data_IF_802674383610
#
_entry.id   IF_802674383610
#
_cell.length_a   1.000
_cell.length_b   1.000
_cell.length_c   1.000
_cell.angle_alpha   90.00
_cell.angle_beta   90.00
_cell.angle_gamma   90.00
#
_symmetry.space_group_name_H-M   'P 1'
#
loop_
_entity.id
_entity.type
_entity.pdbx_description
1 polymer ?
#
# COMPACT_ATOMS: atom_id res chain seq x y z
N UNK A 1 -57.42 -14.94 -20.05
CA UNK A 1 -56.14 -14.26 -21.14
C UNK A 1 -55.81 -13.10 -20.95
N UNK A 2 -56.14 -12.19 -20.72
CA UNK A 2 -55.70 -10.61 -20.01
C UNK A 2 -54.15 -10.84 -19.13
N UNK A 3 -54.31 -11.57 -18.44
CA UNK A 3 -53.37 -11.63 -17.20
C UNK A 3 -52.29 -12.94 -17.52
N UNK A 4 -52.84 -13.72 -18.64
CA UNK A 4 -51.64 -14.16 -19.07
C UNK A 4 -50.33 -14.23 -19.74
N UNK A 5 -51.17 -13.16 -20.51
CA UNK A 5 -50.70 -11.70 -21.79
C UNK A 5 -49.75 -11.05 -20.81
N UNK A 6 -50.28 -10.25 -19.53
CA UNK A 6 -49.35 -9.96 -18.92
C UNK A 6 -47.78 -10.41 -18.17
N UNK A 7 -48.06 -11.48 -18.02
CA UNK A 7 -47.21 -12.77 -16.81
C UNK A 7 -46.00 -13.05 -18.42
N UNK A 8 -46.66 -13.30 -19.67
CA UNK A 8 -45.42 -13.21 -20.21
C UNK A 8 -44.62 -12.05 -20.97
N UNK A 9 -45.35 -11.18 -21.06
CA UNK A 9 -44.55 -9.82 -21.40
C UNK A 9 -43.86 -9.75 -20.58
N UNK A 10 -44.13 -9.24 -19.02
CA UNK A 10 -43.34 -9.47 -17.57
C UNK A 10 -41.54 -9.87 -17.50
N UNK A 11 -42.21 -11.16 -18.03
CA UNK A 11 -41.02 -12.52 -17.99
C UNK A 11 -40.13 -12.58 -19.69
N UNK A 12 -40.63 -11.53 -20.50
CA UNK A 12 -39.91 -11.50 -21.78
C UNK A 12 -39.19 -10.19 -21.19
N UNK A 13 -39.42 -9.01 -20.64
CA UNK A 13 -38.69 -8.17 -20.44
C UNK A 13 -37.91 -7.72 -19.38
N UNK A 14 -38.05 -9.13 -18.54
CA UNK A 14 -36.61 -9.58 -17.99
C UNK A 14 -35.40 -10.70 -18.22
N UNK A 15 -36.07 -11.03 -19.80
CA UNK A 15 -35.35 -11.94 -20.48
C UNK A 15 -34.42 -11.16 -20.89
N UNK A 16 -34.43 -9.96 -21.94
CA UNK A 16 -33.46 -8.45 -22.51
C UNK A 16 -32.61 -8.21 -21.29
N UNK A 17 -32.98 -8.16 -19.83
CA UNK A 17 -32.06 -7.26 -19.29
C UNK A 17 -30.88 -8.27 -18.60
N UNK A 18 -30.34 -9.31 -19.44
CA UNK A 18 -29.39 -10.08 -19.21
C UNK A 18 -28.20 -10.31 -19.63
N UNK A 19 -28.37 -9.66 -20.49
CA UNK A 19 -27.12 -9.31 -21.82
C UNK A 19 -26.40 -8.18 -21.74
N UNK A 20 -26.07 -7.26 -20.72
CA UNK A 20 -24.71 -6.52 -20.30
C UNK A 20 -23.33 -7.30 -20.99
N UNK A 21 -23.04 -7.49 -22.26
CA UNK A 21 -22.11 -7.52 -22.51
C UNK A 21 -21.34 -6.46 -21.98
N UNK A 22 -20.71 -6.98 -20.70
CA UNK A 22 -18.96 -6.31 -20.33
C UNK A 22 -18.10 -6.61 -21.16
N UNK A 23 -17.52 -5.97 -22.25
CA UNK A 23 -16.35 -6.79 -22.41
C UNK A 23 -15.04 -6.61 -21.52
N UNK A 24 -14.64 -7.44 -21.38
CA UNK A 24 -13.39 -7.55 -20.35
C UNK A 24 -12.95 -7.01 -19.95
N UNK A 25 -12.67 -6.49 -18.97
CA UNK A 25 -11.84 -5.18 -18.06
C UNK A 25 -10.59 -5.12 -19.32
N UNK A 26 -9.73 -3.97 -19.67
CA UNK A 26 -8.50 -4.74 -20.12
C UNK A 26 -7.13 -4.79 -19.83
N UNK A 27 -7.82 -4.80 -18.07
CA UNK A 27 -6.73 -4.87 -17.00
C UNK A 27 -7.26 -5.77 -15.98
N UNK A 28 -6.43 -6.33 -15.13
CA UNK A 28 -7.03 -7.24 -14.18
C UNK A 28 -6.19 -6.56 -12.77
N UNK A 29 -6.78 -6.23 -11.99
CA UNK A 29 -5.90 -5.10 -10.63
C UNK A 29 -4.79 -6.38 -10.06
N UNK A 30 -4.04 -6.28 -9.81
CA UNK A 30 -3.22 -7.04 -8.72
C UNK A 30 -2.97 -6.05 -7.42
N UNK A 31 -1.75 -6.63 -6.66
CA UNK A 31 -1.52 -5.87 -5.12
C UNK A 31 -1.10 -4.11 -5.70
N UNK A 32 -0.91 -3.55 -4.50
CA UNK A 32 -1.23 -2.29 -4.28
C UNK A 32 0.45 -2.14 -3.13
N UNK A 33 1.31 -1.19 -4.22
CA UNK A 33 2.87 -0.91 -3.40
C UNK A 33 2.82 0.66 -2.92
N UNK A 34 2.94 0.72 -1.88
CA UNK A 34 3.91 2.26 -0.96
C UNK A 34 5.35 2.31 -1.70
N UNK A 35 5.58 3.54 -2.02
CA UNK A 35 7.08 3.67 -2.59
C UNK A 35 7.07 4.91 -1.61
N UNK A 36 8.29 4.75 -1.35
CA UNK A 36 9.01 5.75 -0.70
C UNK A 36 10.65 5.83 -0.80
N UNK A 37 10.64 7.26 -0.85
CA UNK A 37 12.08 7.94 -1.01
C UNK A 37 12.54 9.05 -0.08
N UNK A 38 13.76 8.29 0.36
CA UNK A 38 14.59 9.25 0.92
C UNK A 38 15.64 9.22 0.53
N UNK A 39 16.42 10.71 0.71
CA UNK A 39 17.38 11.51 0.45
C UNK A 39 18.14 11.47 2.27
N UNK A 40 19.11 10.55 2.40
CA UNK A 40 20.06 10.23 3.41
C UNK A 40 21.21 11.53 3.17
N UNK A 41 20.92 12.29 4.47
CA UNK A 41 21.98 13.66 4.77
C UNK A 41 23.20 12.99 4.69
N UNK A 42 24.06 13.77 4.10
CA UNK A 42 25.52 13.86 4.01
C UNK A 42 26.00 13.25 5.69
N UNK A 43 27.25 12.02 5.30
CA UNK A 43 27.42 11.17 6.76
C UNK A 43 26.73 11.33 7.09
N UNK A 44 24.86 10.38 7.19
CA UNK A 44 24.32 9.83 8.05
C UNK A 44 23.95 8.96 7.89
N UNK A 45 24.64 7.72 6.74
CA UNK A 45 23.82 6.79 6.42
C UNK A 45 24.37 5.75 7.13
N UNK A 46 25.19 5.91 8.06
CA UNK A 46 24.86 4.95 9.45
C UNK A 46 23.91 4.92 10.54
N UNK A 47 23.81 6.43 10.76
CA UNK A 47 22.75 6.97 11.39
C UNK A 47 21.20 5.71 10.86
N UNK A 48 20.94 6.39 9.68
CA UNK A 48 19.99 5.98 9.17
C UNK A 48 19.94 4.52 8.71
N UNK A 49 20.39 3.91 9.10
CA UNK A 49 20.59 2.58 8.81
C UNK A 49 20.66 2.02 9.53
N UNK A 50 21.11 2.50 10.89
CA UNK A 50 21.18 1.77 12.49
C UNK A 50 19.62 2.06 12.99
N UNK A 51 18.86 3.42 12.18
CA UNK A 51 17.37 3.58 12.83
C UNK A 51 16.32 2.75 11.93
N UNK A 52 16.69 2.30 11.06
CA UNK A 52 15.75 1.71 10.42
C UNK A 52 16.16 0.04 10.94
N UNK A 53 17.34 -0.46 11.13
CA UNK A 53 16.74 -1.50 11.55
C UNK A 53 16.53 -1.82 12.98
N UNK A 54 17.18 -0.72 13.47
CA UNK A 54 16.37 -0.78 15.35
C UNK A 54 14.55 -0.57 15.07
N UNK A 55 14.12 0.39 14.85
CA UNK A 55 12.96 1.09 14.85
C UNK A 55 11.78 0.30 13.32
N UNK A 56 12.30 0.48 12.04
CA UNK A 56 11.55 0.61 11.37
C UNK A 56 10.86 -1.25 10.71
N UNK A 57 12.07 -1.77 10.95
CA UNK A 57 12.21 -2.92 10.21
C UNK A 57 11.31 -4.32 11.44
N UNK A 58 11.28 -4.01 12.43
CA UNK A 58 11.24 -5.06 13.76
C UNK A 58 9.66 -4.65 13.67
N UNK A 59 9.00 -3.57 13.36
CA UNK A 59 7.43 -3.16 13.00
C UNK A 59 7.03 -3.71 11.27
N UNK A 60 8.09 -3.42 10.76
CA UNK A 60 7.64 -3.91 9.27
C UNK A 60 6.96 -5.45 9.48
N UNK A 61 8.20 -6.17 9.81
CA UNK A 61 8.28 -7.99 10.09
C UNK A 61 7.15 -7.86 10.64
N UNK A 62 6.88 -7.50 12.16
CA UNK A 62 5.54 -7.72 12.56
C UNK A 62 4.04 -7.57 12.31
N UNK A 63 4.11 -6.71 10.88
CA UNK A 63 2.97 -6.54 10.25
C UNK A 63 3.05 -6.87 9.00
N UNK A 64 3.99 -7.73 8.24
CA UNK A 64 4.20 -8.79 7.58
C UNK A 64 3.37 -9.96 7.89
N UNK A 65 4.38 -10.81 9.49
CA UNK A 65 3.76 -11.74 10.29
C UNK A 65 2.30 -11.67 10.72
N UNK A 66 1.62 -10.84 10.68
CA UNK A 66 0.16 -10.63 10.95
C UNK A 66 -0.88 -10.34 9.59
N UNK A 67 -0.44 -10.38 9.07
CA UNK A 67 -0.81 -9.90 7.32
C UNK A 67 -1.25 -8.53 7.05
N UNK A 68 -0.78 -7.53 7.78
CA UNK A 68 -1.30 -6.51 7.38
C UNK A 68 -0.66 -6.13 5.80
N UNK A 69 0.94 -6.46 5.90
CA UNK A 69 1.36 -5.92 4.68
C UNK A 69 1.54 -7.36 4.13
N UNK A 70 2.08 -7.68 2.86
CA UNK A 70 1.85 -8.86 2.09
C UNK A 70 3.49 -9.00 2.27
N UNK A 71 4.51 -8.10 1.80
CA UNK A 71 6.01 -7.77 1.98
C UNK A 71 6.23 -6.45 2.26
N UNK A 72 7.62 -6.11 2.59
CA UNK A 72 8.16 -5.23 2.16
C UNK A 72 10.13 -5.25 1.69
N UNK A 73 10.33 -4.01 1.38
CA UNK A 73 11.86 -4.35 0.88
C UNK A 73 12.49 -3.18 0.79
N UNK A 74 13.45 -2.77 0.99
CA UNK A 74 14.30 -1.75 0.60
C UNK A 74 15.75 -1.79 -0.98
N UNK A 75 15.80 -0.60 -1.53
CA UNK A 75 16.39 -0.87 -2.33
C UNK A 75 17.56 0.60 -2.33
N UNK A 76 18.48 1.33 -2.89
CA UNK A 76 19.55 2.10 -3.23
C UNK A 76 19.78 2.44 -4.74
N UNK A 77 19.89 3.58 -4.66
CA UNK A 77 20.39 4.11 -5.97
C UNK A 77 21.56 4.56 -5.87
N UNK A 78 22.62 4.10 -6.36
CA UNK A 78 23.82 4.39 -6.59
C UNK A 78 24.46 5.23 -7.35
N UNK A 79 23.57 5.98 -8.29
CA UNK A 79 23.56 6.97 -9.36
C UNK A 79 22.97 8.40 -8.63
N UNK A 80 23.34 9.56 -8.91
CA UNK A 80 22.70 10.76 -8.82
C UNK A 80 22.25 11.44 -10.16
N UNK A 81 20.96 11.58 -10.31
CA UNK A 81 19.79 12.39 -11.36
C UNK A 81 20.07 13.49 -11.10
N UNK A 82 20.11 14.20 -10.40
CA UNK A 82 20.20 15.64 -10.38
C UNK A 82 20.10 16.11 -8.62
N UNK A 83 19.79 17.72 -8.59
CA UNK A 83 19.38 17.97 -7.06
C UNK A 83 18.18 17.52 -6.70
N UNK A 84 18.40 17.20 -5.27
CA UNK A 84 16.79 17.05 -5.17
C UNK A 84 16.54 15.65 -5.30
N UNK A 85 17.56 14.71 -5.31
CA UNK A 85 17.49 13.10 -5.68
C UNK A 85 17.12 12.22 -4.63
N UNK A 86 17.51 10.85 -4.35
CA UNK A 86 17.21 10.36 -3.16
C UNK A 86 18.22 8.71 -3.36
N UNK A 87 18.25 8.56 -2.07
CA UNK A 87 19.63 7.40 -1.57
C UNK A 87 18.62 6.48 -1.53
N UNK A 88 17.88 6.24 -1.08
CA UNK A 88 17.20 5.06 -0.61
C UNK A 88 15.57 4.70 -0.71
N UNK A 89 15.19 4.13 -1.17
CA UNK A 89 13.44 3.27 -1.34
C UNK A 89 13.00 2.52 -0.77
N UNK A 90 12.16 2.73 -0.26
CA UNK A 90 11.17 1.70 1.20
C UNK A 90 10.17 0.92 -0.27
N UNK A 91 9.70 0.07 -0.36
CA UNK A 91 8.67 -0.28 -0.95
C UNK A 91 7.67 -1.07 0.13
N UNK A 92 6.42 -0.74 0.39
CA UNK A 92 5.35 -1.81 0.98
C UNK A 92 4.26 -2.12 0.67
N UNK A 93 3.62 -3.86 -0.01
CA UNK A 93 3.07 -4.27 -0.35
C UNK A 93 1.45 -4.79 0.31
N UNK A 94 0.63 -4.22 -0.04
CA UNK A 94 -0.35 -4.42 0.47
C UNK A 94 -1.22 -4.76 -0.99
N UNK A 95 -2.32 -5.98 -0.21
CA UNK A 95 -3.10 -6.67 -1.32
C UNK A 95 -3.88 -5.91 -1.57
N UNK A 96 -4.83 -4.77 -1.51
CA UNK A 96 -5.43 -3.77 -2.19
C UNK A 96 -5.64 -2.56 -2.08
N UNK A 97 -6.39 -1.53 -2.49
CA UNK A 97 -6.05 -0.31 -2.08
C UNK A 97 -6.94 -0.34 -0.88
N UNK A 98 -7.93 -1.12 -0.63
CA UNK A 98 -9.21 -1.79 1.23
C UNK A 98 -7.80 -1.19 2.21
N UNK A 99 -7.06 -2.46 1.68
CA UNK A 99 -5.91 -2.60 2.94
C UNK A 99 -4.14 -1.41 2.75
N UNK A 100 -4.72 -0.70 2.00
CA UNK A 100 -3.81 0.73 1.76
C UNK A 100 -3.99 1.76 2.29
N UNK A 101 -5.64 2.35 1.76
CA UNK A 101 -6.38 3.61 2.23
C UNK A 101 -7.24 3.43 2.84
N UNK A 102 -8.11 2.34 2.99
CA UNK A 102 -9.24 2.67 3.38
C UNK A 102 -9.31 2.42 4.91
N UNK A 103 -10.24 3.38 5.74
CA UNK A 103 -10.18 3.57 7.04
C UNK A 103 -11.00 2.41 7.69
N UNK A 104 -9.89 1.57 8.49
CA UNK A 104 -10.50 0.06 8.66
C UNK A 104 -9.87 -0.03 10.50
N UNK A 105 -11.21 0.45 11.29
CA UNK A 105 -10.53 0.68 12.99
C UNK A 105 -9.90 -0.61 12.97
N UNK A 106 -10.54 -1.86 12.96
CA UNK A 106 -9.55 -3.24 13.61
C UNK A 106 -7.94 -3.31 13.03
N UNK A 107 -7.72 -2.94 11.86
CA UNK A 107 -6.43 -2.84 11.16
C UNK A 107 -5.95 -1.67 11.60
N UNK A 108 -6.37 -0.57 12.24
CA UNK A 108 -5.64 0.35 12.78
C UNK A 108 -5.22 0.18 14.28
N UNK A 109 -6.21 -0.12 14.92
CA UNK A 109 -5.90 -1.09 16.42
C UNK A 109 -4.30 -2.37 16.25
N UNK A 110 -4.49 -2.75 15.17
CA UNK A 110 -3.08 -3.76 14.96
C UNK A 110 -2.09 -3.28 14.81
N UNK A 111 -1.85 -1.95 13.89
CA UNK A 111 -1.11 -1.38 13.66
C UNK A 111 -0.36 -0.51 14.65
N UNK A 112 -1.54 0.13 15.73
CA UNK A 112 -1.12 0.71 16.65
C UNK A 112 -0.58 -0.27 17.88
N UNK A 113 -1.35 -0.70 18.41
CA UNK A 113 -0.82 -1.97 18.73
C UNK A 113 0.84 -2.55 18.70
N UNK A 114 1.32 -3.03 17.50
CA UNK A 114 2.27 -3.36 17.08
C UNK A 114 3.53 -2.01 17.47
N UNK A 115 3.01 -0.84 17.04
CA UNK A 115 3.83 0.09 17.38
C UNK A 115 4.28 0.42 19.01
N UNK A 116 2.81 0.19 19.87
CA UNK A 116 3.05 0.66 21.36
C UNK A 116 4.23 -0.99 21.57
N UNK A 117 3.73 -1.85 21.15
CA UNK A 117 4.77 -3.20 21.70
C UNK A 117 6.24 -2.72 21.30
N UNK A 118 6.13 -1.97 20.42
CA UNK A 118 7.66 -1.91 20.32
C UNK A 118 8.55 -0.87 20.82
N UNK A 119 7.39 0.70 20.96
CA UNK A 119 8.49 1.52 21.66
C UNK A 119 7.78 1.79 23.18
N UNK A 120 6.76 1.34 23.69
CA UNK A 120 6.29 1.23 24.59
C UNK A 120 5.20 2.27 25.18
N UNK A 121 5.20 3.41 24.45
CA UNK A 121 4.82 4.85 24.33
C UNK A 121 4.31 5.37 23.55
N UNK A 122 3.03 6.22 23.06
CA UNK A 122 3.23 7.32 21.89
C UNK A 122 4.08 8.30 21.45
N UNK A 123 4.84 9.07 22.70
CA UNK A 123 5.56 9.64 22.96
C UNK A 123 7.27 8.90 22.22
N UNK A 124 7.47 7.74 22.57
CA UNK A 124 8.74 7.51 22.58
C UNK A 124 8.28 7.42 20.55
N UNK A 125 7.49 6.63 20.13
CA UNK A 125 7.21 6.49 18.79
C UNK A 125 7.62 7.82 17.82
N UNK A 126 7.26 9.59 18.47
CA UNK A 126 7.38 10.37 18.02
C UNK A 126 8.90 10.49 17.72
N UNK A 127 9.46 10.61 19.21
CA UNK A 127 11.00 10.83 19.68
C UNK A 127 11.25 9.93 18.09
N UNK A 128 10.93 8.57 17.97
CA UNK A 128 12.33 7.66 17.22
C UNK A 128 11.75 8.23 15.41
N UNK A 129 10.66 9.06 15.22
CA UNK A 129 10.43 9.45 13.95
C UNK A 129 10.81 10.83 13.80
N UNK A 130 10.70 11.73 14.48
CA UNK A 130 11.53 12.83 14.52
C UNK A 130 13.13 12.74 14.73
N UNK A 131 13.62 11.88 15.03
CA UNK A 131 15.17 11.64 14.86
C UNK A 131 15.53 11.22 13.58
N UNK A 132 14.64 11.03 12.81
CA UNK A 132 15.06 10.42 11.14
C UNK A 132 15.07 11.58 10.60
N UNK A 133 14.84 12.61 10.72
CA UNK A 133 14.86 14.10 10.57
C UNK A 133 15.93 14.70 10.37
N UNK A 134 17.00 14.14 11.53
CA UNK A 134 17.88 14.39 11.81
C UNK A 134 19.02 13.33 10.59
N UNK A 135 18.61 12.69 10.28
CA UNK A 135 19.55 11.72 8.90
C UNK A 135 18.68 11.98 7.66
N UNK A 136 17.51 12.23 7.30
CA UNK A 136 16.83 11.76 6.24
C UNK A 136 15.73 12.74 6.07
N UNK A 137 15.42 13.02 4.63
CA UNK A 137 14.35 13.60 4.00
C UNK A 137 13.24 12.34 3.18
N UNK A 138 12.29 12.87 3.21
CA UNK A 138 11.65 11.83 2.59
C UNK A 138 11.27 12.91 1.49
N UNK A 139 11.68 12.20 0.04
CA UNK A 139 11.58 12.96 -1.58
C UNK A 139 10.26 13.08 -1.99
N UNK A 140 9.65 11.61 -1.72
CA UNK A 140 8.31 10.93 -2.55
C UNK A 140 7.69 10.07 -1.66
N UNK A 141 6.51 10.31 -1.61
CA UNK A 141 5.79 9.04 -1.15
C UNK A 141 4.25 8.79 -2.00
N UNK A 142 4.16 7.92 -2.77
CA UNK A 142 3.29 7.44 -3.32
C UNK A 142 2.64 5.81 -3.76
N UNK A 143 1.37 5.41 -3.78
CA UNK A 143 0.54 4.29 -4.26
C UNK A 143 0.91 3.79 -5.37
N UNK A 144 1.23 3.03 -5.96
CA UNK A 144 1.05 2.01 -7.10
C UNK A 144 0.27 1.10 -6.72
N UNK A 145 -0.65 0.40 -8.19
CA UNK A 145 -1.20 -0.22 -8.17
C UNK A 145 -0.76 -1.40 -9.65
N UNK A 146 0.01 -2.92 -9.01
CA UNK A 146 0.02 -3.63 -10.32
C UNK A 146 -1.21 -3.91 -11.16
N UNK A 147 -1.02 -4.12 -12.58
CA UNK A 147 -1.81 -4.43 -13.37
C UNK A 147 -1.65 -5.52 -14.16
N UNK A 148 -1.87 -6.48 -14.51
CA UNK A 148 -1.86 -7.41 -15.76
C UNK A 148 -2.61 -7.17 -16.90
N UNK A 149 -2.30 -7.12 -17.96
CA UNK A 149 -3.67 -6.49 -19.03
C UNK A 149 -3.50 -7.61 -19.44
N UNK A 150 -5.26 -8.12 -20.01
CA UNK A 150 -5.92 -8.66 -20.47
C UNK A 150 -5.65 -9.43 -21.69
N UNK A 151 -5.55 -10.69 -22.28
CA UNK A 151 -5.59 -10.53 -24.03
C UNK A 151 -6.81 -9.85 -24.59
N UNK A 152 -6.57 -9.18 -25.94
CA UNK A 152 -7.26 -8.81 -26.70
C UNK A 152 -8.38 -9.69 -26.79
N UNK A 153 -9.85 -9.13 -27.45
CA UNK A 153 -10.67 -9.87 -27.72
C UNK A 153 -10.53 -10.41 -29.09
#
# INVERSE_FOLDING_TARGET
>A
MKRILLSVIFACIFAIGAQAQTTPPATTPGNVSRIVYFDVLPGKGNDNTNHIRKNQMPILEEQKKQGLILSYGFFTKPSTDGPGDWDLGLVITYKNYADAIDANPERAAKFDAIGLKHYGSAEARTTANDAANGFRTVVRSYLVRGVTFNPMP
#
